data_IF_791255304667
#
_entry.id   IF_791255304667
#
_cell.length_a   1.000
_cell.length_b   1.000
_cell.length_c   1.000
_cell.angle_alpha   90.00
_cell.angle_beta   90.00
_cell.angle_gamma   90.00
#
_symmetry.space_group_name_H-M   'P 1'
#
loop_
_entity.id
_entity.type
_entity.pdbx_description
1 polymer ?
#
# COMPACT_ATOMS: atom_id res chain seq x y z
N UNK A 1 6.33 -3.20 0.32
CA UNK A 1 6.77 -3.76 -1.16
C UNK A 1 8.48 -4.77 -1.46
N UNK A 2 9.30 -3.91 -0.43
CA UNK A 2 10.13 -4.40 -0.30
C UNK A 2 10.31 -5.91 0.77
N UNK A 3 9.66 -5.60 1.91
CA UNK A 3 9.58 -6.93 3.00
C UNK A 3 8.58 -7.73 2.45
N UNK A 4 7.48 -7.60 1.34
CA UNK A 4 6.79 -8.81 0.69
C UNK A 4 7.44 -9.33 -0.36
N UNK A 5 7.99 -8.74 -0.79
CA UNK A 5 9.16 -9.45 -2.04
C UNK A 5 10.02 -10.68 -1.41
N UNK A 6 10.82 -9.86 0.06
CA UNK A 6 11.70 -10.02 0.64
C UNK A 6 11.30 -11.62 1.39
N UNK A 7 10.67 -11.36 1.76
CA UNK A 7 9.13 -12.63 2.33
C UNK A 7 8.91 -14.04 1.43
N UNK A 8 7.95 -13.51 0.31
CA UNK A 8 7.59 -14.20 -0.57
C UNK A 8 8.91 -14.99 -1.22
N UNK A 9 10.40 -14.32 -1.71
CA UNK A 9 11.28 -14.88 -2.23
C UNK A 9 12.02 -15.62 -1.06
N UNK A 10 12.18 -15.55 0.14
CA UNK A 10 12.36 -16.72 0.85
C UNK A 10 11.64 -17.52 1.52
N UNK A 11 10.66 -17.81 1.22
CA UNK A 11 9.55 -18.49 1.29
C UNK A 11 9.47 -19.60 0.27
N UNK A 12 9.54 -18.97 -0.55
CA UNK A 12 9.87 -19.62 -2.33
C UNK A 12 11.21 -20.56 -2.00
N UNK A 13 12.11 -20.01 -1.79
CA UNK A 13 13.54 -20.02 -1.97
C UNK A 13 13.94 -21.41 -0.79
N UNK A 14 12.87 -21.38 0.47
CA UNK A 14 12.68 -22.72 1.27
C UNK A 14 11.92 -24.02 -0.14
N UNK A 15 10.80 -23.78 -0.62
CA UNK A 15 10.28 -24.80 -1.35
C UNK A 15 11.31 -25.13 -2.06
N UNK A 16 11.43 -24.73 -3.10
CA UNK A 16 12.53 -24.86 -3.96
C UNK A 16 13.93 -24.22 -4.32
N UNK A 17 15.20 -24.45 -3.99
CA UNK A 17 16.32 -23.54 -3.87
C UNK A 17 16.81 -23.78 -5.19
N UNK A 18 16.74 -24.64 -6.30
CA UNK A 18 17.40 -24.47 -7.74
C UNK A 18 16.51 -23.86 -8.33
N UNK A 19 15.30 -23.58 -8.10
CA UNK A 19 14.61 -22.50 -9.28
C UNK A 19 14.34 -21.41 -8.70
N UNK A 20 14.09 -20.67 -7.54
CA UNK A 20 13.61 -19.27 -7.08
C UNK A 20 15.62 -18.88 -6.40
N UNK A 21 16.43 -17.66 -7.07
CA UNK A 21 17.39 -17.19 -6.24
C UNK A 21 17.07 -16.62 -4.96
N UNK A 22 17.94 -16.62 -4.04
CA UNK A 22 17.65 -16.51 -2.93
C UNK A 22 17.10 -14.85 -2.90
N UNK A 23 16.44 -14.29 -1.40
CA UNK A 23 15.83 -13.10 -1.51
C UNK A 23 16.53 -12.39 -1.31
N UNK A 24 18.05 -12.37 -1.07
CA UNK A 24 19.11 -11.11 -1.10
C UNK A 24 19.14 -11.17 -2.59
N UNK A 25 19.04 -11.69 -3.62
CA UNK A 25 19.24 -11.65 -5.33
C UNK A 25 18.24 -11.16 -5.63
N UNK A 26 16.85 -11.60 -5.35
CA UNK A 26 15.58 -10.63 -5.82
C UNK A 26 15.56 -9.20 -4.98
N UNK A 27 15.97 -8.76 -4.08
CA UNK A 27 16.08 -7.67 -3.61
C UNK A 27 17.52 -6.17 -4.15
N UNK A 28 18.07 -7.09 -4.38
CA UNK A 28 19.42 -6.46 -5.16
C UNK A 28 19.54 -6.59 -6.28
N UNK A 29 18.87 -7.27 -7.43
CA UNK A 29 19.09 -7.53 -8.95
C UNK A 29 18.17 -6.66 -9.39
N UNK A 30 18.21 -5.80 -10.41
CA UNK A 30 17.56 -5.04 -11.47
C UNK A 30 17.35 -4.24 -10.35
N UNK A 31 16.11 -3.12 -10.95
CA UNK A 31 15.40 -1.83 -10.39
C UNK A 31 14.78 -1.56 -9.31
N UNK A 32 15.03 -3.06 -8.63
CA UNK A 32 13.33 -3.31 -7.56
C UNK A 32 14.06 -2.40 -6.39
N UNK A 33 15.31 -1.56 -5.86
CA UNK A 33 15.31 -1.24 -4.59
C UNK A 33 15.25 0.55 -5.12
N UNK A 34 15.44 0.78 -6.57
CA UNK A 34 15.10 1.76 -6.80
C UNK A 34 13.63 1.96 -7.18
N UNK A 35 12.84 1.24 -7.42
CA UNK A 35 11.39 1.32 -7.94
C UNK A 35 10.60 1.09 -6.58
N UNK A 36 11.47 0.46 -5.57
CA UNK A 36 10.80 0.67 -4.07
C UNK A 36 10.92 2.44 -3.73
N UNK A 37 12.15 2.80 -3.71
CA UNK A 37 12.49 4.15 -3.01
C UNK A 37 11.79 5.32 -3.76
N UNK A 38 11.68 4.87 -4.76
CA UNK A 38 11.77 6.50 -5.94
C UNK A 38 10.12 6.54 -7.15
N UNK A 39 9.75 4.78 -7.29
CA UNK A 39 8.66 4.97 -7.83
C UNK A 39 7.39 5.11 -7.12
N UNK A 40 7.51 3.49 -6.18
CA UNK A 40 6.48 3.26 -5.71
C UNK A 40 5.97 3.64 -4.26
N UNK A 41 6.79 5.11 -3.89
CA UNK A 41 6.37 6.33 -2.55
C UNK A 41 6.15 7.48 -3.56
N UNK A 42 5.66 7.66 -4.41
CA UNK A 42 5.04 8.56 -5.49
C UNK A 42 3.52 8.86 -4.61
N UNK A 43 3.70 10.18 -3.71
CA UNK A 43 2.25 10.47 -3.70
C UNK A 43 0.85 10.72 -4.39
N UNK A 44 1.30 11.03 -5.72
CA UNK A 44 0.14 11.42 -6.87
C UNK A 44 -0.55 9.84 -6.93
N UNK A 45 -0.04 8.76 -7.48
CA UNK A 45 -0.97 7.91 -7.64
C UNK A 45 -0.97 6.91 -6.51
N UNK A 46 -0.55 7.25 -5.30
CA UNK A 46 -0.78 6.71 -4.01
C UNK A 46 -2.48 6.29 -2.89
N UNK A 47 -2.83 5.43 -2.34
CA UNK A 47 -4.38 5.48 -1.87
C UNK A 47 -4.15 6.89 -0.76
N UNK A 48 -5.16 7.20 -0.76
CA UNK A 48 -4.92 8.29 0.75
C UNK A 48 -4.96 7.62 2.10
N UNK A 49 -5.45 6.52 2.03
CA UNK A 49 -6.16 5.95 3.83
C UNK A 49 -4.69 5.32 3.91
N UNK A 50 -4.43 5.11 4.89
CA UNK A 50 -2.94 4.41 5.72
C UNK A 50 -2.97 3.02 5.27
N UNK A 51 -4.39 2.13 5.65
CA UNK A 51 -4.27 1.02 5.28
C UNK A 51 -4.55 0.69 3.87
N UNK A 52 -4.76 1.24 2.82
CA UNK A 52 -4.74 1.52 1.57
C UNK A 52 -3.08 0.99 1.41
N UNK A 53 -2.60 2.14 1.76
CA UNK A 53 -1.20 2.26 1.27
C UNK A 53 -0.28 0.98 1.97
N UNK A 54 -0.87 0.60 2.41
CA UNK A 54 -0.36 -1.33 2.55
C UNK A 54 -0.50 -1.97 2.18
N UNK A 55 -1.70 -2.18 2.00
CA UNK A 55 -2.40 -2.81 0.56
C UNK A 55 -1.89 -2.79 -0.35
N UNK A 56 -1.97 -1.52 -1.13
CA UNK A 56 -0.99 -1.27 -2.07
C UNK A 56 0.61 -1.87 -2.55
N UNK A 57 1.18 -1.40 -1.19
CA UNK A 57 2.79 -1.87 -0.77
C UNK A 57 2.76 -3.63 -0.82
N UNK A 58 1.50 -4.00 -0.29
CA UNK A 58 1.62 -5.51 -0.29
C UNK A 58 1.43 -6.28 -1.76
N UNK A 59 0.42 -5.99 -2.69
CA UNK A 59 0.10 -5.92 -3.95
C UNK A 59 1.39 -5.63 -4.88
N UNK A 60 1.87 -4.69 -4.79
CA UNK A 60 2.92 -4.22 -5.41
C UNK A 60 4.32 -5.69 -5.32
N UNK A 61 4.27 -5.41 -3.93
CA UNK A 61 5.40 -6.72 -3.96
C UNK A 61 5.22 -7.80 -4.40
N UNK A 62 3.98 -8.37 -4.35
CA UNK A 62 3.59 -9.68 -4.47
C UNK A 62 3.49 -9.31 -5.91
N UNK A 63 2.95 -8.83 -6.96
CA UNK A 63 3.41 -8.79 -8.61
C UNK A 63 4.47 -9.16 -8.99
N UNK A 64 5.55 -8.37 -8.45
CA UNK A 64 6.70 -8.36 -9.34
C UNK A 64 7.28 -9.75 -8.30
N UNK A 65 7.05 -10.08 -7.23
CA UNK A 65 7.58 -11.67 -7.38
C UNK A 65 6.95 -12.86 -7.90
N UNK A 66 5.86 -12.86 -8.69
CA UNK A 66 4.91 -13.42 -9.21
C UNK A 66 5.68 -13.30 -10.87
N UNK A 67 5.82 -12.33 -11.28
CA UNK A 67 6.54 -11.60 -13.10
C UNK A 67 7.70 -12.10 -13.05
N UNK A 68 8.65 -11.89 -11.75
CA UNK A 68 10.04 -12.14 -11.82
C UNK A 68 9.85 -14.00 -12.12
N UNK A 69 9.33 -14.82 -10.85
CA UNK A 69 9.17 -15.93 -10.53
C UNK A 69 9.20 -16.75 -12.01
N UNK A 70 7.55 -15.89 -12.68
CA UNK A 70 7.13 -16.91 -13.59
C UNK A 70 7.36 -16.19 -15.22
N UNK A 71 7.49 -14.89 -15.31
CA UNK A 71 7.69 -14.41 -16.51
C UNK A 71 9.19 -13.82 -17.33
N UNK A 72 10.29 -14.52 -16.33
CA UNK A 72 11.52 -14.35 -16.67
C UNK A 72 11.97 -12.78 -16.45
N UNK A 73 11.61 -11.99 -16.07
CA UNK A 73 11.68 -10.56 -16.54
C UNK A 73 12.11 -9.83 -15.42
N UNK A 74 13.17 -9.36 -15.55
CA UNK A 74 14.26 -8.41 -13.98
C UNK A 74 13.28 -7.64 -13.90
N UNK A 75 12.99 -6.69 -15.20
CA UNK A 75 12.15 -5.18 -14.36
C UNK A 75 10.50 -5.38 -14.49
N UNK A 76 10.71 -6.09 -13.40
CA UNK A 76 8.63 -6.14 -13.21
C UNK A 76 8.06 -5.15 -12.72
N UNK A 77 8.98 -4.17 -11.66
CA UNK A 77 8.14 -3.44 -11.13
C UNK A 77 7.54 -2.08 -11.48
N UNK A 78 7.99 -1.82 -12.74
CA UNK A 78 7.03 -0.62 -13.56
C UNK A 78 5.27 -1.02 -14.01
N UNK A 79 5.59 -2.75 -14.32
CA UNK A 79 4.06 -3.08 -14.37
C UNK A 79 3.77 -3.74 -13.13
N UNK A 80 3.99 -3.94 -12.36
CA UNK A 80 3.49 -3.94 -11.13
C UNK A 80 3.05 -2.81 -10.38
N UNK A 81 3.23 -1.84 -10.66
CA UNK A 81 3.07 -0.37 -10.32
C UNK A 81 1.74 -0.22 -11.35
N UNK A 82 1.93 -0.36 -12.05
CA UNK A 82 0.75 0.61 -13.23
C UNK A 82 -0.32 0.07 -13.04
N UNK A 83 -0.14 -2.03 -12.81
CA UNK A 83 -1.30 -2.42 -11.89
C UNK A 83 -2.31 -2.18 -10.98
N UNK A 84 -1.28 -2.12 -10.06
CA UNK A 84 -1.54 -1.31 -8.40
C UNK A 84 -2.46 0.38 -8.58
N UNK A 85 -1.36 0.92 -9.80
CA UNK A 85 -2.07 2.52 -9.64
C UNK A 85 -3.66 2.00 -10.49
N UNK A 86 -3.78 1.22 -11.18
CA UNK A 86 -5.02 1.19 -11.93
C UNK A 86 -6.40 0.74 -10.63
N UNK A 87 -5.97 -0.16 -10.00
CA UNK A 87 -6.42 -0.65 -8.81
C UNK A 87 -6.86 0.23 -7.30
N UNK A 88 -6.15 1.39 -7.41
CA UNK A 88 -5.62 2.47 -6.66
C UNK A 88 -7.27 3.37 -6.00
N UNK A 89 -8.21 3.35 -7.29
CA UNK A 89 -9.50 3.53 -6.98
C UNK A 89 -10.22 2.58 -6.29
N UNK A 90 -10.07 1.93 -6.73
CA UNK A 90 -10.79 0.22 -5.96
C UNK A 90 -10.47 0.11 -4.59
N UNK A 91 -9.25 0.17 -4.11
CA UNK A 91 -8.39 0.56 -2.72
C UNK A 91 -9.22 1.29 -1.67
N UNK A 92 -9.66 2.74 -2.54
CA UNK A 92 -9.95 3.54 -1.93
C UNK A 92 -11.10 3.56 -1.41
N UNK A 93 -12.14 3.37 -2.10
CA UNK A 93 -13.52 2.60 -2.30
C UNK A 93 -13.42 1.82 -1.13
N UNK A 94 -12.76 0.98 -0.75
CA UNK A 94 -12.86 -0.71 0.11
C UNK A 94 -12.15 0.37 1.53
N UNK A 95 -11.28 1.00 1.36
CA UNK A 95 -10.35 1.66 2.29
C UNK A 95 -10.59 3.15 2.76
N UNK A 96 -11.84 3.75 2.90
CA UNK A 96 -12.35 5.08 2.73
C UNK A 96 -11.25 5.57 3.95
N UNK A 97 -10.71 7.34 3.48
CA UNK A 97 -10.51 7.58 4.77
C UNK A 97 -11.43 8.42 5.58
N UNK A 98 -10.71 8.34 6.99
CA UNK A 98 -12.11 8.59 8.07
C UNK A 98 -11.98 10.60 7.33
N UNK A 99 -13.42 10.88 7.36
CA UNK A 99 -13.58 12.67 7.27
C UNK A 99 -13.15 13.05 8.55
N UNK A 100 -12.27 14.26 7.99
CA UNK A 100 -11.89 15.00 8.83
C UNK A 100 -13.45 15.92 10.31
N UNK A 101 -12.53 15.21 11.49
CA UNK A 101 -13.74 16.38 12.21
C UNK A 101 -14.64 15.62 12.49
N UNK A 102 -14.67 13.64 12.70
CA UNK A 102 -15.44 12.93 12.69
C UNK A 102 -14.80 11.99 12.78
N UNK A 103 -15.55 10.88 13.93
CA UNK A 103 -14.65 9.97 14.65
C UNK A 103 -14.90 8.51 13.33
N UNK A 104 -14.16 7.30 13.71
CA UNK A 104 -14.17 6.15 12.77
C UNK A 104 -15.96 6.03 12.80
N UNK A 105 -16.82 6.17 13.26
CA UNK A 105 -18.06 5.81 12.87
C UNK A 105 -19.19 7.15 12.69
N UNK A 106 -18.18 8.04 12.41
CA UNK A 106 -19.18 9.30 11.65
C UNK A 106 -19.87 10.91 12.95
N UNK A 107 -19.41 10.45 13.81
CA UNK A 107 -19.99 11.19 14.59
C UNK A 107 -18.39 12.69 15.18
N UNK A 108 -19.08 13.41 14.87
CA UNK A 108 -18.13 15.00 15.38
C UNK A 108 -17.28 14.85 16.57
N UNK A 109 -15.59 14.84 16.24
CA UNK A 109 -14.96 15.24 17.59
C UNK A 109 -15.56 16.43 18.07
N UNK A 110 -16.00 16.27 19.16
CA UNK A 110 -15.45 17.47 20.50
C UNK A 110 -16.81 18.49 20.22
N UNK A 111 -16.98 18.98 19.23
CA UNK A 111 -17.43 20.19 18.06
C UNK A 111 -18.90 20.69 18.52
N UNK A 112 -19.70 19.44 18.51
CA UNK A 112 -21.19 19.41 19.35
C UNK A 112 -21.35 19.28 20.19
N UNK A 113 -20.36 19.42 21.01
CA UNK A 113 -20.83 19.62 22.58
C UNK A 113 -20.85 21.05 22.77
N UNK A 114 -20.02 22.37 22.25
CA UNK A 114 -19.60 23.24 22.47
C UNK A 114 -20.82 23.86 21.46
N UNK A 115 -21.04 23.65 20.58
CA UNK A 115 -22.56 24.60 20.05
C UNK A 115 -24.03 24.32 20.56
N UNK A 116 -24.01 22.82 21.34
CA UNK A 116 -25.03 22.81 21.98
C UNK A 116 -24.96 23.89 23.25
N UNK A 117 -24.22 23.86 23.99
CA UNK A 117 -23.88 24.77 25.27
C UNK A 117 -23.63 26.64 24.83
N UNK A 118 -23.36 26.35 24.02
CA UNK A 118 -23.34 28.13 23.25
C UNK A 118 -25.04 28.23 23.01
N UNK A 119 -25.74 27.52 22.21
CA UNK A 119 -26.92 27.41 21.88
C UNK A 119 -27.89 27.32 23.31
N UNK A 120 -27.35 26.94 24.39
CA UNK A 120 -28.38 27.00 25.92
C UNK A 120 -27.98 27.87 26.38
N UNK A 121 -26.85 28.50 26.46
CA UNK A 121 -26.31 30.08 27.07
C UNK A 121 -27.73 31.21 26.43
N UNK A 122 -27.79 31.25 24.80
CA UNK A 122 -28.20 32.36 24.54
C UNK A 122 -30.00 32.01 24.63
N UNK A 123 -30.09 31.10 25.10
CA UNK A 123 -31.76 31.23 25.95
C UNK A 123 -32.11 31.67 27.09
N UNK A 124 -31.24 32.35 27.90
CA UNK A 124 -30.91 32.85 29.16
C UNK A 124 -31.79 34.01 29.09
#
# INVERSE_FOLDING_TARGET
MLLTVGALAALAHQIDPQVHGGGLFHLTSGGLLLGALFIATDPVTSPISRSGRLIFAIGCGALVFVIRSWGNFPEAVAFAVLLMNALVPLIDRVCRPRAYGRNARGKPLVAAKWTRQVKEVDKV
#
